data_IF_025246516390
#
_entry.id   IF_025246516390
#
_cell.length_a   1.000
_cell.length_b   1.000
_cell.length_c   1.000
_cell.angle_alpha   90.00
_cell.angle_beta   90.00
_cell.angle_gamma   90.00
#
_symmetry.space_group_name_H-M   'P 1'
#
loop_
_entity.id
_entity.type
_entity.pdbx_description
1 polymer ?
#
# COMPACT_ATOMS: atom_id res chain seq x y z
N UNK A 1 -15.62 -22.29 -25.05
CA UNK A 1 -13.89 -22.07 -25.32
C UNK A 1 -14.49 -19.74 -24.69
N UNK A 2 -15.57 -19.64 -24.89
CA UNK A 2 -15.80 -18.32 -24.53
C UNK A 2 -15.79 -17.82 -23.63
N UNK A 3 -16.98 -18.79 -22.22
CA UNK A 3 -16.69 -18.47 -21.40
C UNK A 3 -15.52 -18.99 -20.08
N UNK A 4 -14.78 -19.65 -20.84
CA UNK A 4 -13.56 -19.74 -19.57
C UNK A 4 -12.63 -18.53 -19.43
N UNK A 5 -12.75 -17.83 -20.67
CA UNK A 5 -11.69 -16.24 -21.15
C UNK A 5 -12.39 -15.63 -19.96
N UNK A 6 -13.97 -15.20 -20.20
CA UNK A 6 -14.57 -14.48 -18.70
C UNK A 6 -14.72 -14.90 -17.59
N UNK A 7 -14.72 -16.10 -17.23
CA UNK A 7 -13.87 -16.48 -16.10
C UNK A 7 -12.49 -15.77 -15.53
N UNK A 8 -11.59 -16.56 -16.38
CA UNK A 8 -10.36 -15.88 -16.10
C UNK A 8 -10.28 -14.20 -16.18
N UNK A 9 -10.47 -13.41 -16.60
CA UNK A 9 -10.49 -12.27 -16.53
C UNK A 9 -11.39 -11.71 -15.23
N UNK A 10 -12.54 -12.22 -14.71
CA UNK A 10 -13.39 -12.24 -13.12
C UNK A 10 -12.13 -12.33 -12.41
N UNK A 11 -11.80 -13.48 -12.30
CA UNK A 11 -10.90 -13.85 -11.42
C UNK A 11 -9.56 -12.64 -11.50
N UNK A 12 -8.79 -12.51 -12.83
CA UNK A 12 -8.13 -11.52 -12.71
C UNK A 12 -8.30 -10.35 -11.88
N UNK A 13 -9.48 -9.73 -12.26
CA UNK A 13 -9.91 -8.48 -11.59
C UNK A 13 -9.94 -8.35 -10.65
N UNK A 14 -11.09 -9.31 -10.18
CA UNK A 14 -10.70 -9.84 -8.28
C UNK A 14 -9.70 -9.99 -7.69
N UNK A 15 -8.53 -10.61 -7.92
CA UNK A 15 -7.35 -10.59 -7.32
C UNK A 15 -6.69 -9.20 -7.46
N UNK A 16 -6.63 -8.34 -8.62
CA UNK A 16 -5.97 -6.98 -9.09
C UNK A 16 -6.61 -6.00 -7.09
N UNK A 17 -7.97 -6.26 -7.48
CA UNK A 17 -9.44 -5.42 -6.81
C UNK A 17 -8.90 -5.57 -4.94
N UNK A 18 -8.87 -6.97 -4.74
CA UNK A 18 -8.47 -7.32 -3.61
C UNK A 18 -7.20 -7.10 -2.91
N UNK A 19 -5.85 -7.35 -3.44
CA UNK A 19 -4.69 -7.84 -3.05
C UNK A 19 -3.81 -7.01 -3.70
N UNK A 20 -4.05 -6.10 -4.76
CA UNK A 20 -3.04 -5.42 -5.36
C UNK A 20 -3.34 -3.79 -5.66
N UNK A 21 -4.70 -3.06 -5.61
CA UNK A 21 -4.78 -1.90 -5.65
C UNK A 21 -4.95 -1.43 -4.29
N UNK A 22 -4.24 -0.64 -3.77
CA UNK A 22 -4.46 0.75 -3.13
C UNK A 22 -5.73 1.46 -3.46
N UNK A 23 -6.61 1.54 -2.45
CA UNK A 23 -8.21 2.20 -2.15
C UNK A 23 -7.73 3.37 -1.44
N UNK A 24 -8.07 4.89 -1.72
CA UNK A 24 -8.08 5.93 -1.09
C UNK A 24 -8.94 5.92 0.36
N UNK A 25 -10.45 5.26 -0.19
CA UNK A 25 -11.02 5.15 1.32
C UNK A 25 -10.53 4.47 2.11
N UNK A 26 -9.03 4.13 1.96
CA UNK A 26 -9.11 2.61 2.76
C UNK A 26 -7.19 3.05 3.11
N UNK A 27 -7.47 4.16 3.72
CA UNK A 27 -6.12 4.96 3.52
C UNK A 27 -4.58 4.17 2.72
N UNK A 28 -5.14 3.93 1.85
CA UNK A 28 -4.71 3.44 0.38
C UNK A 28 -3.67 1.63 0.94
N UNK A 29 -4.65 1.59 1.59
CA UNK A 29 -4.53 0.01 1.82
C UNK A 29 -5.38 -0.95 0.86
N UNK A 30 -5.23 -1.96 0.80
CA UNK A 30 -5.57 -3.04 0.03
C UNK A 30 -6.92 -3.47 0.94
N UNK A 31 -8.00 -4.00 0.26
CA UNK A 31 -9.12 -4.13 0.70
C UNK A 31 -9.19 -5.57 1.45
N UNK A 32 -7.79 -6.57 0.51
CA UNK A 32 -7.07 -8.06 1.47
C UNK A 32 -6.65 -7.48 2.81
N UNK A 33 -5.88 -6.57 3.27
CA UNK A 33 -5.12 -6.28 4.29
C UNK A 33 -5.83 -5.94 5.06
N UNK A 34 -7.23 -4.79 4.80
CA UNK A 34 -8.40 -4.55 5.58
C UNK A 34 -9.19 -5.35 6.57
N UNK A 35 -9.16 -6.44 5.20
CA UNK A 35 -10.29 -7.43 5.53
C UNK A 35 -9.72 -8.49 6.39
N UNK A 36 -8.08 -9.20 6.36
CA UNK A 36 -6.93 -10.03 7.60
C UNK A 36 -7.18 -9.07 8.44
N UNK A 37 -7.55 -7.99 8.86
CA UNK A 37 -7.00 -6.85 10.11
C UNK A 37 -5.67 -6.52 10.25
N UNK A 38 -4.45 -6.66 9.10
CA UNK A 38 -3.50 -6.06 8.97
C UNK A 38 -3.12 -4.48 8.46
N UNK A 39 -4.21 -3.90 8.64
CA UNK A 39 -4.08 -2.13 8.27
C UNK A 39 -3.24 -1.57 9.14
N UNK A 40 -3.69 -1.51 10.14
CA UNK A 40 -3.41 -0.95 11.71
C UNK A 40 -1.72 -1.03 11.38
N UNK A 41 -1.00 -2.18 11.67
CA UNK A 41 0.14 -2.52 11.86
C UNK A 41 1.15 -1.98 10.66
N UNK A 42 0.26 -1.98 8.63
CA UNK A 42 0.91 -1.48 7.65
C UNK A 42 1.05 0.16 8.04
N UNK A 43 0.00 0.80 8.74
CA UNK A 43 -0.24 2.13 8.88
C UNK A 43 0.51 2.79 9.53
N UNK A 44 1.25 1.77 10.93
CA UNK A 44 2.52 2.31 11.95
C UNK A 44 3.64 2.21 11.56
N UNK A 45 3.81 0.85 10.78
CA UNK A 45 5.17 0.89 10.02
C UNK A 45 5.44 2.20 9.11
N UNK A 46 4.28 2.51 7.72
CA UNK A 46 4.56 3.85 6.91
C UNK A 46 4.95 4.98 7.98
N UNK A 47 4.39 5.30 8.96
CA UNK A 47 4.37 6.33 9.75
C UNK A 47 5.97 6.35 9.92
N UNK A 48 5.95 5.05 10.78
CA UNK A 48 7.41 4.95 11.40
C UNK A 48 8.94 5.32 10.25
N UNK A 49 8.62 4.94 9.13
CA UNK A 49 9.43 5.49 8.06
C UNK A 49 9.05 6.51 7.54
N UNK A 50 8.22 7.37 7.11
CA UNK A 50 8.01 8.53 6.98
C UNK A 50 8.82 9.61 8.22
N UNK A 51 8.83 9.28 9.35
CA UNK A 51 9.37 10.07 10.66
C UNK A 51 11.04 9.95 10.18
N UNK A 52 11.58 8.88 9.96
CA UNK A 52 13.10 7.88 9.66
C UNK A 52 13.51 9.07 8.41
N UNK A 53 12.81 8.72 7.33
CA UNK A 53 13.32 9.87 6.34
C UNK A 53 12.84 11.36 6.37
N UNK A 54 12.42 11.86 6.91
CA UNK A 54 12.63 13.54 7.07
C UNK A 54 13.42 13.57 8.24
N UNK A 55 14.04 12.69 9.28
CA UNK A 55 14.48 13.03 10.08
C UNK A 55 16.11 13.23 9.30
N UNK A 56 16.30 12.10 8.28
CA UNK A 56 17.64 11.51 7.56
C UNK A 56 17.83 12.74 6.93
N UNK A 57 16.18 13.38 5.93
CA UNK A 57 16.73 14.48 5.17
C UNK A 57 16.89 15.79 6.01
N UNK A 58 16.34 16.01 6.89
CA UNK A 58 16.98 17.22 7.59
C UNK A 58 18.11 17.40 8.08
N UNK A 59 18.71 16.25 8.80
CA UNK A 59 20.16 16.03 9.34
C UNK A 59 21.16 15.95 7.94
N UNK A 60 20.99 15.87 6.73
CA UNK A 60 21.63 16.25 5.37
C UNK A 60 21.56 17.55 4.89
N UNK A 61 20.36 18.40 5.21
CA UNK A 61 20.52 19.57 5.32
C UNK A 61 21.32 20.56 5.93
N UNK A 62 21.27 20.20 6.95
CA UNK A 62 22.16 21.10 7.98
C UNK A 62 23.67 20.37 7.90
N UNK A 63 24.31 19.20 7.66
CA UNK A 63 25.23 19.23 7.21
C UNK A 63 26.00 19.84 6.23
N UNK A 64 25.31 20.12 5.02
CA UNK A 64 25.63 20.79 3.85
C UNK A 64 25.60 22.41 4.09
N UNK A 65 24.36 23.02 4.99
CA UNK A 65 24.34 24.43 5.44
C UNK A 65 25.71 24.34 6.28
N UNK A 66 26.59 23.40 6.93
CA UNK A 66 27.87 23.96 7.43
C UNK A 66 29.23 24.13 6.91
#
# INVERSE_FOLDING_TARGET
MVQEDLEAQIAAFVEHYNHRRYHESLDNLTPADVYFGRGHTILLERERIKRDTIRLRRLKHHAKAA
#
